data_IF_751774400788
#
_entry.id   IF_751774400788
#
_cell.length_a   1.000
_cell.length_b   1.000
_cell.length_c   1.000
_cell.angle_alpha   90.00
_cell.angle_beta   90.00
_cell.angle_gamma   90.00
#
_symmetry.space_group_name_H-M   'P 1'
#
loop_
_entity.id
_entity.type
_entity.pdbx_description
1 polymer ?
#
# COMPACT_ATOMS: atom_id res chain seq x y z
N UNK A 1 -5.59 -10.35 -37.11
CA UNK A 1 -3.92 -10.86 -36.09
C UNK A 1 -3.34 -9.60 -35.56
N UNK A 2 -2.86 -9.99 -34.31
CA UNK A 2 -2.77 -8.97 -33.29
C UNK A 2 -3.95 -8.40 -32.72
N UNK A 3 -4.29 -8.29 -31.50
CA UNK A 3 -3.50 -8.91 -30.38
C UNK A 3 -3.43 -8.22 -28.84
N UNK A 4 -4.74 -8.35 -28.05
CA UNK A 4 -5.06 -7.62 -27.09
C UNK A 4 -3.79 -8.03 -25.67
N UNK A 5 -2.98 -6.96 -25.56
CA UNK A 5 -2.13 -6.83 -24.21
C UNK A 5 -2.36 -6.43 -23.07
N UNK A 6 -3.27 -7.40 -21.90
CA UNK A 6 -2.94 -7.03 -20.95
C UNK A 6 -2.34 -7.18 -19.92
N UNK A 7 -2.14 -6.08 -19.90
CA UNK A 7 -0.73 -6.01 -18.47
C UNK A 7 -1.07 -6.35 -17.19
N UNK A 8 -1.50 -7.62 -16.89
CA UNK A 8 -1.36 -8.31 -15.17
C UNK A 8 0.16 -7.87 -14.68
N UNK A 9 -0.07 -6.72 -13.64
CA UNK A 9 1.07 -6.50 -13.36
C UNK A 9 1.18 -7.95 -11.94
N UNK A 10 1.86 -8.98 -12.46
CA UNK A 10 2.02 -9.97 -11.45
C UNK A 10 3.37 -9.47 -10.75
N UNK A 11 3.60 -9.06 -9.62
CA UNK A 11 4.39 -8.99 -8.88
C UNK A 11 5.44 -10.54 -8.69
N UNK A 12 6.27 -10.49 -9.54
CA UNK A 12 6.95 -11.75 -8.47
C UNK A 12 8.16 -11.68 -7.68
N UNK A 13 8.01 -11.51 -6.68
CA UNK A 13 8.61 -11.47 -5.45
C UNK A 13 9.74 -11.87 -5.33
N UNK A 14 11.20 -11.81 -6.24
CA UNK A 14 12.22 -12.30 -6.03
C UNK A 14 13.31 -10.78 -5.44
N UNK A 15 13.28 -10.33 -4.70
CA UNK A 15 14.43 -9.88 -3.70
C UNK A 15 14.24 -9.61 -2.58
N UNK A 16 15.32 -9.96 -1.59
CA UNK A 16 14.79 -9.32 -0.29
C UNK A 16 15.21 -7.61 0.39
N UNK A 17 14.28 -7.37 -0.53
CA UNK A 17 14.10 -5.70 0.20
C UNK A 17 12.06 -5.90 0.58
N UNK A 18 12.27 -5.62 2.11
CA UNK A 18 10.73 -5.27 2.71
C UNK A 18 9.84 -4.77 1.75
N UNK A 19 8.65 -5.38 1.05
CA UNK A 19 8.03 -5.06 -0.01
C UNK A 19 7.81 -3.44 0.02
N UNK A 20 8.38 -2.47 -0.41
CA UNK A 20 7.95 -1.30 -0.92
C UNK A 20 6.57 -1.16 -2.13
N UNK A 21 5.80 -0.22 -1.58
CA UNK A 21 4.74 -0.46 -2.70
C UNK A 21 5.56 0.54 -3.94
N UNK A 22 4.64 0.46 -5.21
CA UNK A 22 5.01 1.64 -6.18
C UNK A 22 3.48 2.20 -6.79
N UNK A 23 3.40 2.99 -7.32
CA UNK A 23 2.73 4.30 -7.70
C UNK A 23 3.36 4.59 -9.23
N UNK A 24 2.59 4.51 -10.38
CA UNK A 24 3.06 5.35 -11.67
C UNK A 24 2.07 6.29 -12.16
N UNK A 25 3.56 6.94 -12.98
CA UNK A 25 3.11 8.24 -13.39
C UNK A 25 2.51 7.47 -15.31
N UNK A 26 1.83 8.95 -15.63
CA UNK A 26 1.44 8.63 -17.41
C UNK A 26 2.54 8.29 -18.19
N UNK A 27 4.05 7.93 -17.70
CA UNK A 27 4.72 7.75 -18.66
C UNK A 27 5.62 6.36 -17.96
N UNK A 28 5.57 5.89 -17.32
CA UNK A 28 6.00 4.60 -16.60
C UNK A 28 7.20 4.55 -15.63
N UNK A 29 7.11 5.57 -14.78
CA UNK A 29 7.69 6.00 -13.68
C UNK A 29 7.04 5.79 -12.46
N UNK A 30 8.10 4.67 -11.85
CA UNK A 30 7.27 3.97 -10.26
C UNK A 30 8.05 4.84 -9.59
N UNK A 31 7.13 5.69 -8.87
CA UNK A 31 7.59 6.05 -7.12
C UNK A 31 7.45 5.43 -6.08
N UNK A 32 8.15 5.19 -5.29
CA UNK A 32 8.31 3.75 -4.40
C UNK A 32 7.46 4.90 -3.06
N UNK A 33 6.53 3.93 -2.43
CA UNK A 33 5.93 4.45 -0.89
C UNK A 33 5.76 3.54 0.01
N UNK A 34 5.31 3.58 1.07
CA UNK A 34 4.53 2.51 2.40
C UNK A 34 3.25 3.19 2.77
N UNK A 35 2.34 2.69 3.86
CA UNK A 35 1.48 2.85 4.43
C UNK A 35 1.54 2.23 6.17
N UNK A 36 1.24 3.18 7.10
CA UNK A 36 1.75 2.60 8.27
C UNK A 36 0.68 2.69 9.20
N UNK A 37 0.22 2.09 10.21
CA UNK A 37 -0.73 1.61 11.02
C UNK A 37 -0.29 2.84 12.12
N UNK A 38 0.67 3.56 12.45
CA UNK A 38 0.70 4.91 13.40
C UNK A 38 1.40 6.14 12.51
N UNK A 39 1.27 6.84 12.96
CA UNK A 39 1.79 8.64 12.86
C UNK A 39 3.75 8.65 13.15
N UNK A 40 4.32 8.11 13.98
CA UNK A 40 5.63 7.92 13.75
C UNK A 40 5.52 6.90 12.56
N UNK A 41 5.20 6.92 11.63
CA UNK A 41 5.64 5.65 10.47
C UNK A 41 6.76 4.64 10.90
N UNK A 42 6.16 3.54 12.10
CA UNK A 42 7.09 2.74 12.23
C UNK A 42 6.70 1.30 12.26
N UNK A 43 5.19 1.33 11.82
CA UNK A 43 4.15 0.29 12.00
C UNK A 43 3.71 -0.12 10.54
N UNK A 44 4.50 -0.79 9.68
CA UNK A 44 4.12 -0.86 8.08
C UNK A 44 2.46 -1.49 8.45
N UNK A 45 1.44 -1.11 7.48
CA UNK A 45 0.46 -1.59 7.36
C UNK A 45 0.07 -2.25 5.99
N UNK A 46 -0.45 -3.38 6.53
CA UNK A 46 -0.65 -4.51 5.36
C UNK A 46 -1.31 -5.70 5.78
N UNK A 47 -0.86 -7.08 5.39
CA UNK A 47 -1.75 -8.38 5.39
C UNK A 47 -1.21 -9.01 6.67
N UNK A 48 -0.34 -8.82 7.07
CA UNK A 48 0.65 -9.38 8.62
C UNK A 48 1.50 -10.04 7.77
N UNK A 49 1.75 -10.14 6.32
CA UNK A 49 3.07 -10.97 6.09
C UNK A 49 4.32 -9.94 5.95
N UNK A 50 5.57 -10.48 5.68
CA UNK A 50 6.45 -9.68 5.39
C UNK A 50 6.99 -8.80 6.31
N UNK A 51 6.28 -8.70 7.73
CA UNK A 51 6.92 -7.87 8.49
C UNK A 51 6.06 -6.76 8.17
N UNK A 52 5.01 -6.90 7.41
CA UNK A 52 3.39 -6.07 8.03
C UNK A 52 2.72 -6.22 8.81
N UNK A 53 1.76 -4.98 9.11
CA UNK A 53 0.82 -6.06 10.53
C UNK A 53 -0.77 -5.59 9.86
N UNK A 54 -1.50 -6.35 10.17
CA UNK A 54 -2.92 -6.25 9.99
C UNK A 54 -3.36 -5.21 11.55
N UNK A 55 -4.27 -4.36 11.20
CA UNK A 55 -5.30 -3.71 12.15
C UNK A 55 -6.45 -4.27 12.39
N UNK A 56 -6.08 -4.36 14.11
CA UNK A 56 -7.71 -4.82 14.95
C UNK A 56 -8.44 -3.79 15.71
N UNK A 57 -9.63 -4.25 15.52
CA UNK A 57 -10.69 -3.46 16.24
C UNK A 57 -11.58 -4.08 17.12
N UNK A 58 -11.79 -3.93 18.30
CA UNK A 58 -12.17 -4.73 18.99
C UNK A 58 -14.08 -3.54 19.41
N UNK A 59 -14.88 -4.41 19.57
CA UNK A 59 -16.23 -3.87 19.11
C UNK A 59 -16.16 -4.08 21.59
N UNK A 60 -16.36 -2.92 22.03
CA UNK A 60 -16.73 -3.53 23.65
C UNK A 60 -17.87 -2.93 24.02
N UNK A 61 -19.24 -3.05 23.34
CA UNK A 61 -20.54 -2.62 23.30
C UNK A 61 -21.31 -3.31 22.43
N UNK A 62 -22.52 -3.71 22.81
CA UNK A 62 -23.70 -3.79 21.89
C UNK A 62 -23.43 -2.55 21.41
N UNK A 63 -24.70 -2.77 20.19
CA UNK A 63 -25.12 -1.58 19.53
C UNK A 63 -24.36 -1.51 18.10
N UNK A 64 -24.31 -0.35 17.33
CA UNK A 64 -23.64 0.66 16.41
C UNK A 64 -23.07 0.97 17.08
N UNK A 65 -21.82 1.16 15.78
CA UNK A 65 -20.46 1.81 16.70
C UNK A 65 -19.59 2.31 15.37
N UNK A 66 -18.89 3.40 15.20
CA UNK A 66 -17.96 3.98 14.18
C UNK A 66 -16.81 3.60 14.73
N UNK A 67 -16.08 3.10 13.99
CA UNK A 67 -14.32 3.25 14.09
C UNK A 67 -13.33 3.59 13.03
N UNK A 68 -12.63 4.50 13.33
CA UNK A 68 -11.82 5.27 12.56
C UNK A 68 -10.61 4.53 12.18
N UNK A 69 -10.06 4.30 11.34
CA UNK A 69 -8.47 3.55 11.73
C UNK A 69 -7.76 4.43 10.24
N UNK A 70 -6.91 5.33 10.88
CA UNK A 70 -5.95 6.13 10.37
C UNK A 70 -4.83 6.06 9.29
N UNK A 71 -4.55 5.37 8.21
CA UNK A 71 -3.46 5.39 7.54
C UNK A 71 -2.69 6.52 6.85
N UNK A 72 -1.54 5.99 7.43
CA UNK A 72 -0.40 7.25 7.10
C UNK A 72 0.95 6.80 5.73
N UNK A 73 1.08 7.62 4.98
CA UNK A 73 1.78 7.49 3.91
C UNK A 73 3.11 7.89 3.90
N UNK A 74 4.11 7.29 3.09
CA UNK A 74 5.30 7.55 3.69
C UNK A 74 6.05 7.30 2.07
N UNK A 75 6.81 8.74 1.08
CA UNK A 75 7.37 8.59 0.14
C UNK A 75 8.88 8.46 0.97
N UNK A 76 9.99 7.49 0.59
CA UNK A 76 11.20 7.82 1.29
C UNK A 76 11.89 8.67 0.37
N UNK A 77 13.08 9.46 0.78
CA UNK A 77 13.59 10.54 0.76
C UNK A 77 14.64 10.02 -0.83
N UNK A 78 14.91 10.48 -1.46
CA UNK A 78 16.32 10.52 -2.52
C UNK A 78 15.80 9.11 -3.53
N UNK A 79 14.95 9.20 -3.74
CA UNK A 79 13.98 8.59 -5.31
C UNK A 79 14.50 9.59 -6.40
N UNK A 80 15.33 8.81 -6.88
CA UNK A 80 15.13 9.98 -8.86
C UNK A 80 13.70 9.16 -9.48
N UNK A 81 12.51 10.06 -9.49
CA UNK A 81 11.89 9.77 -10.25
C UNK A 81 11.38 11.12 -10.87
N UNK A 82 10.48 11.15 -11.86
CA UNK A 82 10.52 12.22 -13.00
C UNK A 82 9.29 13.04 -11.99
N UNK A 83 9.64 14.73 -12.42
CA UNK A 83 8.25 15.28 -11.71
C UNK A 83 6.82 14.96 -12.81
N UNK A 84 5.83 14.31 -11.83
CA UNK A 84 4.77 14.36 -12.17
C UNK A 84 3.48 13.95 -11.43
N UNK A 85 2.56 13.40 -12.11
CA UNK A 85 1.20 12.76 -11.26
C UNK A 85 1.41 11.84 -10.83
N UNK A 86 1.92 11.13 -9.56
CA UNK A 86 1.45 9.96 -9.13
C UNK A 86 0.35 9.04 -8.85
N UNK A 87 -0.10 7.89 -9.32
CA UNK A 87 -1.47 7.62 -8.73
C UNK A 87 -1.53 5.91 -8.75
N UNK A 88 -2.11 5.81 -7.61
CA UNK A 88 -2.16 4.15 -7.03
C UNK A 88 -3.10 3.61 -6.86
N UNK A 89 -4.16 2.40 -6.76
CA UNK A 89 -5.56 1.62 -6.50
C UNK A 89 -4.55 0.69 -5.61
N UNK A 90 -5.38 0.94 -3.69
CA UNK A 90 -5.30 0.58 -2.86
C UNK A 90 -6.51 -0.43 -2.74
N UNK A 91 -6.50 -1.82 -2.60
CA UNK A 91 -7.83 -2.45 -2.09
C UNK A 91 -7.12 -2.92 -0.34
N UNK A 92 -8.27 -2.96 0.13
CA UNK A 92 -8.51 -2.58 1.74
C UNK A 92 -9.67 -3.65 1.61
N UNK A 93 -9.31 -4.68 2.59
CA UNK A 93 -10.19 -6.24 2.82
C UNK A 93 -10.29 -5.66 4.57
N UNK A 94 -11.78 -5.88 4.59
CA UNK A 94 -12.03 -5.78 6.12
C UNK A 94 -13.00 -6.92 6.39
N UNK A 95 -12.50 -7.32 8.17
CA UNK A 95 -12.73 -8.59 8.34
C UNK A 95 -14.14 -8.37 9.54
N UNK A 96 -15.59 -8.86 9.59
CA UNK A 96 -16.09 -8.72 10.84
C UNK A 96 -16.75 -10.08 11.91
#
# INVERSE_FOLDING_TARGET
MHGSTRFFHRHTVDRLEWELRTTADAVGYDAIYNLYSNPARTLVWGDGTGGSLTVFRSKPRPGRQNFSLPVYGRIPPTQSVSPGLYSDDIIVTIVF
#
